data_IF_815496249035
#
_entry.id   IF_815496249035
#
_cell.length_a   1.000
_cell.length_b   1.000
_cell.length_c   1.000
_cell.angle_alpha   90.00
_cell.angle_beta   90.00
_cell.angle_gamma   90.00
#
_symmetry.space_group_name_H-M   'P 1'
#
loop_
_entity.id
_entity.type
_entity.pdbx_description
1 polymer ?
#
# COMPACT_ATOMS: atom_id res chain seq x y z
N UNK A 1 7.29 3.50 -13.96
CA UNK A 1 7.02 3.53 -12.15
C UNK A 1 5.67 3.27 -11.79
N UNK A 2 6.05 1.54 -12.09
CA UNK A 2 4.32 0.98 -11.57
C UNK A 2 3.90 1.40 -10.49
N UNK A 3 2.84 0.92 -10.07
CA UNK A 3 1.84 1.19 -8.97
C UNK A 3 2.37 0.62 -7.92
N UNK A 4 2.74 -0.64 -7.96
CA UNK A 4 3.59 -1.29 -6.88
C UNK A 4 5.05 -0.52 -6.44
N UNK A 5 5.38 0.40 -7.31
CA UNK A 5 6.78 1.01 -6.52
C UNK A 5 6.07 2.11 -5.96
N UNK A 6 4.94 2.80 -6.47
CA UNK A 6 4.56 3.55 -5.96
C UNK A 6 3.92 3.40 -4.81
N UNK A 7 2.98 2.53 -4.64
CA UNK A 7 2.71 1.91 -2.88
C UNK A 7 3.53 1.50 -2.20
N UNK A 8 4.88 1.15 -2.44
CA UNK A 8 5.98 1.07 -1.32
C UNK A 8 6.40 2.24 -1.32
N UNK A 9 6.80 3.21 -2.08
CA UNK A 9 7.57 4.44 -1.60
C UNK A 9 6.52 5.42 -0.55
N UNK A 10 5.08 5.21 -1.15
CA UNK A 10 4.45 6.10 -0.27
C UNK A 10 4.33 5.07 0.94
N UNK A 11 4.17 3.81 1.09
CA UNK A 11 4.23 3.25 2.64
C UNK A 11 5.38 3.27 3.23
N UNK A 12 6.81 3.53 2.47
CA UNK A 12 8.31 3.93 3.26
C UNK A 12 8.30 5.94 3.54
N UNK A 13 7.30 6.12 2.98
CA UNK A 13 7.81 7.47 3.31
C UNK A 13 6.79 7.72 4.27
N UNK A 14 6.10 6.53 4.83
CA UNK A 14 4.71 6.86 6.35
C UNK A 14 5.86 6.17 7.45
N UNK A 15 7.34 5.59 7.21
CA UNK A 15 7.66 5.38 8.48
C UNK A 15 7.52 4.60 8.96
N UNK A 16 6.47 3.47 8.19
CA UNK A 16 6.07 2.45 8.68
C UNK A 16 6.49 0.94 9.01
N UNK A 17 6.89 0.17 10.39
CA UNK A 17 7.71 -1.03 10.51
C UNK A 17 6.30 -2.11 10.71
N UNK A 18 7.14 -3.62 10.33
CA UNK A 18 6.17 -4.77 10.86
C UNK A 18 5.44 -4.37 11.97
N UNK A 19 4.04 -5.17 11.95
CA UNK A 19 3.18 -4.94 12.71
C UNK A 19 2.28 -3.42 12.90
N UNK A 20 2.46 -2.81 12.05
CA UNK A 20 1.90 -1.35 11.73
C UNK A 20 0.85 -1.37 10.98
N UNK A 21 -0.53 -0.55 10.73
CA UNK A 21 -1.33 -0.65 10.26
C UNK A 21 -1.67 0.98 9.65
N UNK A 22 -2.04 0.85 8.36
CA UNK A 22 -2.02 2.55 7.93
C UNK A 22 -3.72 1.93 7.37
N UNK A 23 -4.31 3.13 6.78
CA UNK A 23 -5.67 2.92 6.10
C UNK A 23 -5.14 3.00 4.34
N UNK A 24 -5.49 2.37 3.57
CA UNK A 24 -5.88 2.08 2.60
C UNK A 24 -5.69 3.68 1.59
N UNK A 25 -6.73 4.43 2.00
CA UNK A 25 -7.00 5.82 1.60
C UNK A 25 -5.77 6.68 1.63
N UNK A 26 -5.05 6.21 2.70
CA UNK A 26 -3.97 7.13 3.39
C UNK A 26 -3.04 7.07 1.96
N UNK A 27 -2.81 5.96 1.58
CA UNK A 27 -1.96 5.72 0.22
C UNK A 27 -2.29 5.88 -1.08
N UNK A 28 -3.65 5.56 -1.34
CA UNK A 28 -4.44 5.16 -2.40
C UNK A 28 -4.63 7.23 -2.98
N UNK A 29 -4.98 7.70 -2.34
CA UNK A 29 -5.56 9.65 -2.39
C UNK A 29 -4.19 10.31 -2.98
N UNK A 30 -3.01 10.02 -2.34
CA UNK A 30 -1.54 10.54 -2.78
C UNK A 30 -1.89 9.96 -4.26
N UNK A 31 -1.75 8.63 -4.11
CA UNK A 31 -0.90 7.65 -5.66
C UNK A 31 -2.16 8.32 -7.10
N UNK A 32 -3.81 8.77 -6.40
CA UNK A 32 -4.97 9.22 -7.52
C UNK A 32 -4.04 10.50 -7.71
N UNK A 33 -3.71 11.63 -6.64
CA UNK A 33 -3.33 12.69 -7.62
C UNK A 33 -1.73 12.64 -8.05
N UNK A 34 -1.37 11.95 -7.67
CA UNK A 34 -0.15 11.50 -8.79
C UNK A 34 -0.42 11.18 -10.42
N UNK A 35 -1.81 10.94 -10.53
CA UNK A 35 -2.35 10.57 -11.63
C UNK A 35 -2.47 8.95 -11.83
N UNK A 36 -2.20 7.90 -10.99
CA UNK A 36 -2.01 6.59 -11.05
C UNK A 36 -3.74 6.23 -10.63
N UNK A 37 -3.78 5.19 -11.99
CA UNK A 37 -5.46 4.82 -12.38
C UNK A 37 -6.09 3.89 -10.48
N UNK A 38 -7.19 3.95 -9.94
CA UNK A 38 -7.62 3.06 -9.17
C UNK A 38 -7.02 1.75 -9.15
N UNK A 39 -7.73 1.33 -10.34
CA UNK A 39 -7.64 -0.29 -10.43
C UNK A 39 -6.21 -0.56 -10.22
N UNK A 40 -5.10 0.01 -10.85
CA UNK A 40 -3.68 -0.70 -10.95
C UNK A 40 -3.11 -0.33 -9.37
N UNK A 41 -3.91 0.60 -8.91
CA UNK A 41 -3.37 1.28 -7.25
C UNK A 41 -3.67 -0.30 -6.14
N UNK A 42 -5.01 -0.74 -6.28
CA UNK A 42 -5.99 -1.86 -5.83
C UNK A 42 -5.44 -3.70 -6.50
N UNK A 43 -5.11 -3.68 -7.86
CA UNK A 43 -3.93 -4.49 -7.96
C UNK A 43 -2.58 -4.53 -7.23
N UNK A 44 -1.89 -3.31 -7.37
CA UNK A 44 -0.84 -3.40 -6.70
C UNK A 44 -0.76 -3.81 -4.96
N UNK A 45 -1.69 -3.18 -4.71
CA UNK A 45 -2.44 -3.69 -2.97
C UNK A 45 -2.04 -5.37 -2.70
N UNK A 46 -3.27 -5.95 -3.98
CA UNK A 46 -3.38 -7.57 -4.07
C UNK A 46 -1.60 -8.16 -4.28
N UNK A 47 -1.02 -7.55 -5.21
CA UNK A 47 -0.10 -8.19 -5.17
C UNK A 47 1.23 -8.52 -4.17
N UNK A 48 1.31 -7.12 -3.55
CA UNK A 48 1.95 -6.99 -1.94
C UNK A 48 1.35 -7.75 -1.08
N UNK A 49 -0.16 -7.85 -0.75
CA UNK A 49 -0.59 -9.09 -0.02
C UNK A 49 -0.39 -10.55 -0.07
N UNK A 50 -0.35 -10.86 -1.87
CA UNK A 50 -0.18 -12.30 -2.37
C UNK A 50 1.14 -12.55 -1.66
N UNK A 51 2.33 -11.58 -2.06
CA UNK A 51 3.77 -11.87 -1.75
C UNK A 51 4.09 -11.81 0.01
N UNK A 52 2.96 -11.31 0.85
CA UNK A 52 3.28 -11.32 2.28
C UNK A 52 3.90 -10.53 2.67
N UNK A 53 4.07 -9.12 1.63
CA UNK A 53 4.58 -7.96 2.36
C UNK A 53 3.88 -7.19 2.95
N UNK A 54 2.55 -7.16 3.13
CA UNK A 54 1.24 -6.44 3.64
C UNK A 54 0.03 -7.52 4.01
N UNK A 55 -0.80 -7.17 4.46
CA UNK A 55 -1.89 -7.65 4.83
C UNK A 55 -2.76 -7.06 5.12
N UNK A 56 -4.00 -7.28 4.31
CA UNK A 56 -5.63 -6.43 4.02
C UNK A 56 -6.22 -7.04 5.65
N UNK A 57 -6.53 -5.84 6.30
CA UNK A 57 -7.16 -6.10 7.66
C UNK A 57 -8.47 -5.71 7.71
N UNK A 58 -9.62 -5.97 8.50
CA UNK A 58 -10.87 -4.94 8.51
C UNK A 58 -10.80 -3.56 8.40
N UNK A 59 -11.62 -2.91 8.09
CA UNK A 59 -11.93 -1.51 8.20
C UNK A 59 -10.65 -0.67 7.15
N UNK A 60 -10.54 -1.54 5.85
CA UNK A 60 -9.74 -0.73 4.57
C UNK A 60 -8.95 -0.32 5.08
N UNK A 61 -7.92 -1.22 5.99
CA UNK A 61 -6.61 -0.68 6.46
C UNK A 61 -5.37 -2.22 5.91
N UNK A 62 -4.34 -1.75 5.73
CA UNK A 62 -2.90 -2.76 5.37
C UNK A 62 -2.17 -2.67 6.71
N UNK A 63 -1.84 -3.70 7.32
CA UNK A 63 -0.75 -3.79 7.92
C UNK A 63 0.35 -4.79 7.24
N UNK A 64 1.67 -4.20 8.14
CA UNK A 64 3.26 -4.24 7.82
C UNK A 64 3.42 -5.51 7.88
N UNK A 65 3.73 -6.69 6.84
CA UNK A 65 4.55 -7.97 7.25
C UNK A 65 5.86 -7.90 7.28
N UNK A 66 6.65 -7.15 6.33
CA UNK A 66 7.79 -7.12 6.22
C UNK A 66 8.36 -5.75 6.18
N UNK A 67 9.81 -5.77 6.50
CA UNK A 67 10.11 -4.25 6.24
C UNK A 67 10.26 -3.92 4.69
N UNK A 68 10.11 -2.48 4.67
CA UNK A 68 9.45 -2.59 3.25
C UNK A 68 11.03 -1.66 2.53
#
# INVERSE_FOLDING_TARGET
>A
MDAVEAVIKCLRKLDLKPGDNVNIYAIGAPLIDMGFDPEAIIDAVCLLEAQKVIQLIPGNQISILKPL
#
